data_IF_933221238569
#
_entry.id   IF_933221238569
#
_cell.length_a   1.000
_cell.length_b   1.000
_cell.length_c   1.000
_cell.angle_alpha   90.00
_cell.angle_beta   90.00
_cell.angle_gamma   90.00
#
_symmetry.space_group_name_H-M   'P 1'
#
loop_
_entity.id
_entity.type
_entity.pdbx_description
1 polymer ?
#
# COMPACT_ATOMS: atom_id res chain seq x y z
N UNK A 1 2.32 4.89 -2.50
CA UNK A 1 2.02 3.44 -2.52
C UNK A 1 1.63 2.93 -1.12
N UNK A 2 0.44 1.79 -0.79
CA UNK A 2 0.21 1.49 0.00
C UNK A 2 -0.17 0.36 0.03
N UNK A 3 0.97 -0.25 1.03
CA UNK A 3 1.49 -2.04 1.49
C UNK A 3 0.86 -2.53 2.56
N UNK A 4 1.16 -3.70 3.16
CA UNK A 4 1.07 -4.36 3.90
C UNK A 4 2.44 -4.72 4.72
N UNK A 5 2.51 -3.71 5.85
CA UNK A 5 3.99 -4.38 6.62
C UNK A 5 4.13 -5.98 7.12
N UNK A 6 5.10 -6.35 6.47
CA UNK A 6 5.12 -7.48 6.74
C UNK A 6 6.79 -7.75 7.57
N UNK A 7 6.80 -8.20 8.73
CA UNK A 7 7.88 -8.27 9.47
C UNK A 7 8.48 -8.97 9.16
N UNK A 8 10.31 -8.54 8.93
CA UNK A 8 10.78 -9.40 8.07
C UNK A 8 11.46 -10.30 8.96
N UNK A 9 12.05 -10.06 10.57
CA UNK A 9 12.06 -11.16 11.75
C UNK A 9 11.74 -10.99 12.95
N UNK A 10 11.69 -12.00 13.57
CA UNK A 10 11.14 -11.65 15.17
C UNK A 10 11.17 -10.17 16.10
N UNK A 11 12.81 -9.82 15.46
CA UNK A 11 13.41 -8.38 16.35
C UNK A 11 12.58 -7.66 15.66
N UNK A 12 12.28 -7.44 14.81
CA UNK A 12 11.31 -6.08 14.28
C UNK A 12 10.03 -6.03 14.96
N UNK A 13 9.19 -4.40 14.58
CA UNK A 13 8.15 -4.22 15.15
C UNK A 13 7.24 -5.55 14.63
N UNK A 14 6.20 -6.07 15.79
CA UNK A 14 5.22 -7.07 15.42
C UNK A 14 4.49 -6.40 14.73
N UNK A 15 3.34 -7.09 13.50
CA UNK A 15 2.11 -6.84 12.80
C UNK A 15 1.32 -6.45 13.90
N UNK A 16 0.84 -4.99 13.66
CA UNK A 16 -0.61 -4.78 14.56
C UNK A 16 -1.61 -6.17 13.83
N UNK A 17 -1.71 -5.36 12.68
CA UNK A 17 -3.38 -6.12 11.70
C UNK A 17 -2.34 -6.70 10.14
N UNK A 18 -3.36 -7.47 9.95
CA UNK A 18 -3.41 -7.80 8.68
C UNK A 18 -4.82 -7.17 8.17
N UNK A 19 -4.23 -5.88 7.30
CA UNK A 19 -5.11 -5.14 6.59
C UNK A 19 -6.26 -5.99 5.78
N UNK A 20 -7.27 -6.15 5.64
CA UNK A 20 -8.17 -6.68 4.33
C UNK A 20 -8.02 -6.05 2.99
N UNK A 21 -8.38 -6.86 1.92
CA UNK A 21 -8.69 -5.58 0.60
C UNK A 21 -9.34 -4.97 0.38
N UNK A 22 -10.51 -5.39 1.15
CA UNK A 22 -11.51 -4.01 0.92
C UNK A 22 -11.31 -2.65 1.57
N UNK A 23 -10.29 -2.50 2.62
CA UNK A 23 -9.62 -1.61 3.59
C UNK A 23 -8.46 -0.84 2.24
N UNK A 24 -8.00 -2.21 1.77
CA UNK A 24 -6.97 -1.48 1.03
C UNK A 24 -7.48 -0.92 -0.26
N UNK A 25 -8.68 -0.97 -1.12
CA UNK A 25 -9.71 -0.54 -1.78
C UNK A 25 -10.36 1.15 -1.46
N UNK A 26 -10.75 1.16 0.15
CA UNK A 26 -11.37 2.40 0.50
C UNK A 26 -10.16 3.15 0.98
N UNK A 27 -8.72 3.01 1.30
CA UNK A 27 -7.72 4.01 1.01
C UNK A 27 -7.35 4.25 -0.11
N UNK A 28 -6.99 3.61 -1.69
CA UNK A 28 -6.96 3.84 -2.81
C UNK A 28 -8.41 5.23 -3.50
N UNK A 29 -9.49 4.99 -2.44
CA UNK A 29 -10.49 5.91 -3.07
C UNK A 29 -10.28 7.09 -2.22
N UNK A 30 -9.99 7.04 -1.21
CA UNK A 30 -9.36 8.60 -0.39
C UNK A 30 -8.42 8.97 -0.90
N UNK A 31 -7.45 8.52 -1.20
CA UNK A 31 -6.07 8.93 -1.81
C UNK A 31 -6.46 10.12 -3.38
N UNK A 32 -6.90 8.91 -4.11
CA UNK A 32 -7.34 9.60 -5.41
C UNK A 32 -8.01 11.13 -5.14
N UNK A 33 -9.16 10.86 -4.46
CA UNK A 33 -10.54 11.83 -3.74
C UNK A 33 -8.96 13.45 -3.27
N UNK A 34 -8.06 12.59 -2.49
CA UNK A 34 -7.00 13.92 -2.19
C UNK A 34 -6.50 14.45 -3.32
N UNK A 35 -6.21 13.67 -4.37
CA UNK A 35 -5.55 14.72 -5.72
C UNK A 35 -4.55 13.54 -6.18
N UNK A 36 -4.04 12.58 -5.62
CA UNK A 36 -2.88 11.97 -5.86
C UNK A 36 -3.52 11.58 -7.14
N UNK A 37 -2.11 11.78 -8.21
CA UNK A 37 -1.90 10.96 -9.71
C UNK A 37 -2.54 9.79 -9.70
N UNK A 38 -1.43 9.06 -8.86
CA UNK A 38 -1.79 7.26 -9.15
C UNK A 38 -1.39 7.28 -7.79
N UNK A 39 -2.64 5.95 -7.54
CA UNK A 39 -2.39 5.41 -5.93
C UNK A 39 -2.49 3.77 -6.23
N UNK A 40 -1.15 3.14 -5.96
CA UNK A 40 -0.90 1.12 -5.93
C UNK A 40 -1.35 1.54 -4.31
N UNK A 41 -2.34 0.39 -4.32
CA UNK A 41 -3.02 0.08 -2.99
C UNK A 41 -3.19 -1.31 -2.47
N UNK A 42 -2.71 -2.32 -2.14
CA UNK A 42 -2.91 -3.68 -1.88
C UNK A 42 -1.76 -4.29 -1.03
N UNK A 43 -2.43 -5.67 -0.51
CA UNK A 43 -0.83 -6.31 0.48
C UNK A 43 0.19 -6.35 0.42
N UNK A 44 0.67 -6.79 -1.07
CA UNK A 44 1.55 -6.95 -1.38
C UNK A 44 2.10 -5.82 -2.72
N UNK A 45 1.94 -4.73 -2.06
CA UNK A 45 2.47 -3.55 -2.78
C UNK A 45 3.74 -2.86 -2.26
N UNK A 46 4.47 -2.60 -3.02
CA UNK A 46 5.77 -1.92 -2.90
C UNK A 46 6.26 -0.73 -3.38
N UNK A 47 7.21 -0.12 -2.93
CA UNK A 47 7.40 1.13 -3.48
C UNK A 47 8.01 0.80 -5.33
N UNK A 48 8.70 -0.17 -5.24
CA UNK A 48 8.83 -0.22 -6.89
C UNK A 48 8.04 -1.08 -7.27
N UNK A 49 6.72 -1.07 -7.19
CA UNK A 49 5.70 -1.80 -7.79
C UNK A 49 5.36 -1.15 -8.85
N UNK A 50 5.10 -1.29 -10.06
CA UNK A 50 4.46 -0.67 -11.36
C UNK A 50 5.22 0.88 -11.61
N UNK A 51 6.26 1.38 -10.96
CA UNK A 51 6.90 2.56 -10.56
C UNK A 51 7.16 3.18 -12.04
N UNK A 52 7.43 2.26 -13.01
CA UNK A 52 7.23 2.37 -14.37
C UNK A 52 6.37 3.22 -15.09
N UNK A 53 5.28 2.33 -14.31
CA UNK A 53 3.78 3.36 -15.12
C UNK A 53 3.16 4.68 -14.40
N UNK A 54 4.28 4.97 -13.29
CA UNK A 54 3.92 6.00 -12.94
C UNK A 54 5.06 7.67 -13.28
N UNK A 55 5.44 7.24 -14.41
CA UNK A 55 6.88 8.22 -14.49
C UNK A 55 6.37 9.27 -15.52
N UNK A 56 4.46 9.04 -15.99
CA UNK A 56 4.34 10.12 -17.04
C UNK A 56 3.15 10.64 -16.77
#
# INVERSE_FOLDING_TARGET
>A
TIGQYLQPTPNHLPVAEFVTPEKFKEYKEIALQKGFRFVESGPLVRSSYHAEKHLF
#
